data_IF_735747966969
#
_entry.id   IF_735747966969
#
_cell.length_a   1.000
_cell.length_b   1.000
_cell.length_c   1.000
_cell.angle_alpha   90.00
_cell.angle_beta   90.00
_cell.angle_gamma   90.00
#
_symmetry.space_group_name_H-M   'P 1'
#
loop_
_entity.id
_entity.type
_entity.pdbx_description
1 polymer ?
#
# COMPACT_ATOMS: atom_id res chain seq x y z
N UNK A 1 18.89 -11.31 24.20
CA UNK A 1 18.94 -11.67 22.38
C UNK A 1 19.34 -10.35 21.86
N UNK A 2 19.85 -10.04 20.95
CA UNK A 2 20.30 -8.82 19.88
C UNK A 2 20.32 -8.94 18.66
N UNK A 3 19.96 -8.15 17.64
CA UNK A 3 20.28 -8.64 16.27
C UNK A 3 21.59 -7.70 15.90
N UNK A 4 22.65 -8.64 14.75
CA UNK A 4 23.73 -8.34 14.36
C UNK A 4 23.48 -9.18 13.03
N UNK A 5 23.54 -8.14 12.05
CA UNK A 5 23.93 -7.94 10.40
C UNK A 5 22.27 -8.67 10.53
N UNK A 6 21.45 -8.12 10.76
CA UNK A 6 20.08 -8.64 10.81
C UNK A 6 19.49 -10.25 11.13
N UNK A 7 20.57 -10.78 12.13
CA UNK A 7 20.58 -12.09 12.67
C UNK A 7 20.40 -12.18 13.87
N UNK A 8 19.32 -12.99 14.59
CA UNK A 8 18.73 -12.80 16.14
C UNK A 8 20.03 -13.46 17.13
N UNK A 9 21.09 -13.23 17.39
CA UNK A 9 22.09 -13.43 18.29
C UNK A 9 21.37 -14.13 19.71
N UNK A 10 21.55 -14.95 19.88
CA UNK A 10 20.68 -15.96 21.16
C UNK A 10 21.99 -16.50 21.87
N UNK A 11 23.29 -16.42 21.71
CA UNK A 11 24.65 -17.05 22.28
C UNK A 11 24.71 -15.92 23.64
N UNK A 12 24.89 -16.42 24.44
CA UNK A 12 24.63 -15.91 26.04
C UNK A 12 25.67 -15.28 26.30
N UNK A 13 27.26 -15.81 25.78
CA UNK A 13 28.76 -14.96 26.22
C UNK A 13 28.91 -13.74 25.46
N UNK A 14 27.95 -13.50 23.70
CA UNK A 14 28.36 -12.82 23.45
C UNK A 14 26.77 -11.50 24.12
N UNK A 15 25.67 -11.84 24.68
CA UNK A 15 24.53 -11.56 25.28
C UNK A 15 25.38 -10.39 26.45
N UNK A 16 26.16 -11.39 27.21
CA UNK A 16 26.42 -10.79 28.85
C UNK A 16 27.64 -9.71 27.88
N UNK A 17 28.41 -9.83 27.31
CA UNK A 17 29.54 -9.18 27.33
C UNK A 17 29.07 -7.83 26.50
N UNK A 18 27.65 -7.81 25.81
CA UNK A 18 27.75 -6.45 25.26
C UNK A 18 26.38 -5.76 26.36
N UNK A 19 25.82 -6.43 27.35
CA UNK A 19 25.23 -5.73 27.94
C UNK A 19 26.15 -4.89 29.09
N UNK A 20 27.46 -6.01 29.16
CA UNK A 20 28.27 -5.19 30.45
C UNK A 20 28.97 -3.69 30.22
N UNK A 21 29.12 -4.07 28.63
CA UNK A 21 29.54 -2.67 28.08
C UNK A 21 28.85 -1.85 27.65
N UNK A 22 27.45 -1.92 28.27
CA UNK A 22 26.76 -0.54 27.69
C UNK A 22 26.76 0.07 28.56
N UNK A 23 25.66 1.31 28.52
CA UNK A 23 25.58 2.38 29.17
C UNK A 23 24.06 2.02 29.97
N UNK A 24 23.16 1.08 29.30
CA UNK A 24 22.11 0.56 29.87
C UNK A 24 22.32 -0.16 31.27
N UNK A 25 23.76 -1.27 31.33
CA UNK A 25 24.17 -1.88 33.13
C UNK A 25 24.65 -0.82 33.85
N UNK A 26 24.79 0.11 33.65
CA UNK A 26 25.78 1.35 34.74
C UNK A 26 24.37 1.98 35.13
N UNK A 27 23.11 2.19 34.28
CA UNK A 27 21.65 3.00 35.21
C UNK A 27 21.21 2.08 35.42
N UNK A 28 21.09 0.50 35.24
CA UNK A 28 20.50 -0.76 35.82
C UNK A 28 20.51 -0.65 37.02
N UNK A 29 22.23 -0.73 37.14
CA UNK A 29 22.82 -0.85 38.56
C UNK A 29 22.00 0.44 39.41
N UNK A 30 22.81 1.26 39.04
CA UNK A 30 22.44 2.84 39.73
C UNK A 30 21.16 2.87 40.54
N UNK A 31 20.02 2.30 39.53
CA UNK A 31 18.58 2.24 39.45
C UNK A 31 17.85 1.30 40.43
N UNK A 32 18.70 0.19 40.62
CA UNK A 32 18.79 -0.86 41.86
C UNK A 32 19.47 -0.65 42.84
N UNK A 33 20.53 -0.35 43.53
CA UNK A 33 21.12 0.41 44.61
C UNK A 33 20.35 0.74 45.50
N UNK A 34 20.22 0.04 46.92
CA UNK A 34 19.49 0.04 47.98
C UNK A 34 20.69 1.28 48.74
N UNK A 35 19.96 2.69 48.49
CA UNK A 35 21.04 3.53 48.87
C UNK A 35 20.10 4.08 50.33
N UNK A 36 19.19 3.37 50.68
CA UNK A 36 18.35 3.84 51.82
C UNK A 36 18.91 2.88 52.64
N UNK A 37 19.22 1.59 52.46
CA UNK A 37 19.67 0.63 52.95
C UNK A 37 21.96 0.53 53.50
N UNK A 38 22.22 1.24 52.32
CA UNK A 38 23.75 2.00 52.26
C UNK A 38 23.95 2.54 53.16
N UNK A 39 23.00 3.80 53.00
CA UNK A 39 23.50 4.77 53.85
C UNK A 39 22.93 4.66 55.51
N UNK A 40 22.76 3.63 55.89
CA UNK A 40 22.06 3.94 57.28
C UNK A 40 20.76 4.59 57.76
N UNK A 41 20.19 5.41 56.53
CA UNK A 41 18.99 5.71 56.80
C UNK A 41 17.61 5.15 56.67
N UNK A 42 17.02 4.24 57.14
CA UNK A 42 16.01 3.07 57.08
C UNK A 42 14.61 4.03 57.51
N UNK A 43 14.29 5.22 56.22
CA UNK A 43 13.20 6.15 56.84
C UNK A 43 13.15 7.06 55.72
N UNK A 44 14.31 7.71 55.09
CA UNK A 44 14.39 8.85 54.18
C UNK A 44 13.89 8.22 52.57
N UNK A 45 12.45 8.31 52.38
CA UNK A 45 11.69 8.40 51.35
C UNK A 45 12.50 8.82 49.98
N UNK A 46 13.26 9.88 50.14
CA UNK A 46 13.91 10.61 48.99
C UNK A 46 15.09 9.70 48.10
N UNK A 47 15.71 8.93 49.30
CA UNK A 47 16.98 8.51 48.99
C UNK A 47 16.26 7.47 47.53
N UNK A 48 15.28 7.14 47.60
CA UNK A 48 14.71 6.07 46.85
C UNK A 48 14.33 6.49 45.72
N UNK A 49 14.21 7.37 45.35
CA UNK A 49 14.10 8.53 43.85
C UNK A 49 15.55 7.99 43.04
N UNK A 50 16.64 7.44 43.19
CA UNK A 50 16.94 6.70 42.45
C UNK A 50 16.45 5.52 41.50
N UNK A 51 15.25 5.14 41.93
CA UNK A 51 14.19 4.36 40.88
C UNK A 51 13.97 5.03 40.08
N UNK A 52 13.62 6.05 39.60
CA UNK A 52 12.96 6.99 38.60
C UNK A 52 14.11 6.69 37.70
N UNK A 53 15.15 6.11 37.71
CA UNK A 53 16.04 6.05 36.76
C UNK A 53 15.78 4.90 35.86
N UNK A 54 14.41 4.11 35.95
CA UNK A 54 14.00 3.10 35.24
C UNK A 54 13.29 4.10 34.12
N UNK A 55 13.06 4.70 34.30
CA UNK A 55 12.35 5.61 32.97
C UNK A 55 12.50 5.40 31.54
N UNK A 56 13.67 4.57 31.34
CA UNK A 56 14.04 4.24 29.83
C UNK A 56 13.45 3.28 29.59
N UNK A 57 13.07 2.02 30.32
CA UNK A 57 12.30 0.93 30.14
C UNK A 57 10.53 1.38 29.89
N UNK A 58 9.87 2.32 30.82
CA UNK A 58 8.69 2.76 30.08
C UNK A 58 8.98 3.31 28.38
N UNK A 59 9.96 3.74 28.11
CA UNK A 59 10.16 4.59 26.81
C UNK A 59 10.11 3.28 25.70
N UNK A 60 11.08 1.76 26.16
CA UNK A 60 10.88 0.93 25.63
C UNK A 60 9.26 0.10 25.75
N UNK A 61 8.94 0.04 25.99
CA UNK A 61 7.56 -0.63 26.44
C UNK A 61 6.64 0.37 25.67
N UNK A 62 6.47 1.88 25.74
CA UNK A 62 5.94 2.56 24.24
C UNK A 62 6.45 2.22 23.24
N UNK A 63 7.28 2.53 23.13
CA UNK A 63 7.54 1.79 21.60
C UNK A 63 7.73 0.34 21.40
N UNK A 64 7.43 -0.21 21.46
CA UNK A 64 6.97 -2.08 21.41
C UNK A 64 5.56 -1.84 21.38
N UNK A 65 4.80 -0.97 22.07
CA UNK A 65 3.32 -1.12 21.95
C UNK A 65 2.85 -0.03 20.26
N UNK A 66 4.23 1.56 20.29
CA UNK A 66 3.50 1.80 19.12
C UNK A 66 3.78 0.74 17.82
N UNK A 67 4.74 0.24 17.65
CA UNK A 67 5.02 -0.97 16.44
C UNK A 67 3.50 -1.99 16.22
N UNK A 68 3.29 -1.80 17.33
CA UNK A 68 1.90 -3.47 17.48
C UNK A 68 1.00 -2.53 16.90
N UNK A 69 0.57 -1.39 17.77
CA UNK A 69 -0.73 -0.43 17.53
C UNK A 69 -1.06 -0.20 15.70
N UNK A 70 -2.40 -0.57 15.45
CA UNK A 70 -2.71 -0.15 14.00
C UNK A 70 -2.52 1.46 13.68
N UNK A 71 -3.05 2.01 15.07
CA UNK A 71 -2.65 3.18 14.69
C UNK A 71 -1.38 3.84 15.80
N UNK A 72 -0.22 4.27 15.76
CA UNK A 72 0.02 5.00 15.72
C UNK A 72 0.58 5.59 16.90
N UNK A 73 -0.40 6.66 16.70
CA UNK A 73 -0.52 8.02 17.35
C UNK A 73 -0.96 7.71 18.81
N UNK A 74 -1.75 6.42 19.04
CA UNK A 74 -2.42 6.60 20.53
C UNK A 74 -1.66 6.47 20.99
N UNK A 75 -0.64 5.35 21.44
CA UNK A 75 0.28 4.94 22.19
C UNK A 75 1.33 6.28 22.60
N UNK A 76 1.86 7.18 21.49
CA UNK A 76 1.92 8.11 21.98
C UNK A 76 1.58 9.28 22.73
N UNK A 77 0.49 9.38 22.50
CA UNK A 77 -0.68 10.18 23.37
C UNK A 77 -0.77 9.73 24.61
N UNK A 78 -0.82 8.40 24.75
CA UNK A 78 -0.98 7.59 25.73
C UNK A 78 0.53 8.09 27.10
N UNK A 79 1.54 7.83 26.27
CA UNK A 79 2.53 8.25 26.96
C UNK A 79 2.83 9.44 27.21
N UNK A 80 2.32 10.74 26.88
CA UNK A 80 2.71 11.86 27.48
C UNK A 80 1.48 12.53 28.39
N UNK A 81 0.43 11.86 28.14
CA UNK A 81 -0.50 12.09 29.27
C UNK A 81 -0.31 10.97 30.67
N UNK A 82 0.46 9.82 30.59
CA UNK A 82 1.24 9.42 31.58
C UNK A 82 2.23 10.08 32.42
N UNK A 83 3.03 11.32 31.28
CA UNK A 83 4.11 12.04 31.61
C UNK A 83 3.54 13.29 32.52
N UNK A 84 2.30 13.53 31.86
CA UNK A 84 1.85 14.84 32.02
C UNK A 84 1.29 14.46 33.47
N UNK A 85 0.57 13.03 33.52
CA UNK A 85 -0.17 12.92 35.58
C UNK A 85 1.24 12.65 35.99
N UNK A 86 2.24 11.89 35.84
CA UNK A 86 3.70 11.73 36.28
C UNK A 86 4.26 13.45 37.19
N UNK A 87 4.20 14.18 35.90
CA UNK A 87 4.68 15.96 36.60
C UNK A 87 3.52 16.18 37.27
N UNK A 88 2.19 16.31 36.94
CA UNK A 88 1.27 16.71 37.88
C UNK A 88 1.41 15.99 39.43
N UNK A 89 1.65 14.72 39.79
CA UNK A 89 1.31 14.23 41.18
C UNK A 89 2.90 14.74 41.42
N UNK A 90 3.90 14.62 40.79
CA UNK A 90 5.12 15.11 41.31
C UNK A 90 5.65 16.49 41.73
N UNK A 91 4.90 17.33 40.79
CA UNK A 91 4.79 18.73 41.60
C UNK A 91 3.80 18.88 42.52
N UNK A 92 3.00 18.07 42.60
CA UNK A 92 2.07 18.23 44.14
C UNK A 92 2.93 18.01 45.01
N UNK A 93 3.29 16.68 45.29
CA UNK A 93 4.32 16.21 46.23
C UNK A 93 5.66 16.68 46.62
N UNK A 94 5.95 17.69 45.69
CA UNK A 94 7.19 18.55 45.88
C UNK A 94 6.83 19.63 46.67
N UNK A 95 5.66 20.51 46.48
CA UNK A 95 4.85 21.00 47.21
C UNK A 95 4.38 21.17 48.60
N UNK A 96 3.71 20.32 48.07
CA UNK A 96 3.82 19.50 50.05
C UNK A 96 5.01 19.37 50.71
N UNK A 97 6.10 18.81 50.20
CA UNK A 97 7.24 18.52 50.74
C UNK A 97 8.09 20.10 51.08
N UNK A 98 7.68 21.06 50.71
CA UNK A 98 8.39 22.61 50.54
C UNK A 98 7.60 23.31 51.49
N UNK A 99 5.89 22.47 51.51
CA UNK A 99 5.36 24.06 52.38
C UNK A 99 5.09 23.66 54.01
N UNK A 100 5.05 24.75 54.64
CA UNK A 100 5.55 24.72 56.09
C UNK A 100 4.40 23.65 57.12
N UNK A 101 5.03 22.97 57.66
CA UNK A 101 4.04 22.09 58.59
C UNK A 101 2.85 22.32 58.79
N UNK A 102 1.94 21.83 58.77
CA UNK A 102 0.58 22.10 58.72
C UNK A 102 0.55 22.41 60.67
N UNK A 103 -0.27 23.26 60.77
CA UNK A 103 -1.02 23.84 62.34
C UNK A 103 -1.60 22.17 63.12
N UNK A 104 -1.27 22.45 64.10
CA UNK A 104 -1.76 21.16 65.14
C UNK A 104 -3.19 21.56 64.71
N UNK A 105 -3.87 19.93 64.52
CA UNK A 105 -5.45 20.21 64.43
C UNK A 105 -5.89 19.45 62.52
N UNK A 106 -5.44 18.42 62.24
CA UNK A 106 -5.28 17.71 60.78
C UNK A 106 -6.76 17.84 59.90
N UNK A 107 -6.46 18.15 58.97
CA UNK A 107 -7.55 17.20 57.73
C UNK A 107 -6.96 16.02 58.12
N UNK A 108 -7.24 14.79 57.25
CA UNK A 108 -7.52 13.68 56.76
C UNK A 108 -6.26 13.67 55.78
N UNK A 109 -5.16 12.91 56.01
CA UNK A 109 -3.87 12.79 55.05
C UNK A 109 -4.74 12.82 53.19
N UNK A 110 -5.69 12.46 53.29
CA UNK A 110 -6.49 12.25 51.50
C UNK A 110 -6.97 13.84 51.58
N UNK A 111 -7.13 14.68 52.21
CA UNK A 111 -7.86 15.99 51.66
C UNK A 111 -6.56 16.65 51.81
N UNK A 112 -5.16 15.93 52.58
CA UNK A 112 -4.24 17.25 52.52
C UNK A 112 -3.36 17.09 50.92
N UNK A 113 -3.38 15.55 50.54
CA UNK A 113 -3.01 15.11 49.20
C UNK A 113 -3.96 15.66 48.17
N UNK A 114 -4.96 15.90 48.11
CA UNK A 114 -5.94 16.54 47.36
C UNK A 114 -5.96 17.77 46.81
N UNK A 115 -5.97 18.51 48.25
CA UNK A 115 -5.43 19.94 48.49
C UNK A 115 -4.27 20.16 47.67
N UNK A 116 -3.02 19.59 47.75
CA UNK A 116 -1.64 19.73 46.75
C UNK A 116 -1.42 19.21 45.53
N UNK A 117 -2.94 18.58 44.92
CA UNK A 117 -2.25 18.27 43.67
C UNK A 117 -4.06 18.91 42.90
N UNK A 118 -4.54 19.66 43.85
CA UNK A 118 -5.59 20.48 43.38
C UNK A 118 -4.64 22.20 42.81
N UNK A 119 -3.68 22.25 44.10
CA UNK A 119 -2.97 23.52 43.48
C UNK A 119 -2.11 23.06 42.26
N UNK A 120 -1.52 22.16 42.65
CA UNK A 120 -0.71 21.44 41.07
C UNK A 120 -1.44 21.60 40.00
N UNK A 121 -2.57 21.09 40.24
CA UNK A 121 -3.73 21.35 38.71
C UNK A 121 -3.79 22.47 38.02
N UNK A 122 -4.05 23.56 39.16
CA UNK A 122 -4.42 25.01 38.69
C UNK A 122 -2.77 25.69 38.45
N UNK A 123 -1.71 25.15 38.76
CA UNK A 123 -0.81 25.64 38.27
C UNK A 123 0.19 25.32 36.18
N UNK A 124 -0.10 23.55 36.43
CA UNK A 124 0.79 23.40 35.30
C UNK A 124 -0.43 23.00 34.39
N UNK A 125 -2.20 23.42 34.24
CA UNK A 125 -3.02 23.45 33.58
C UNK A 125 -3.15 25.38 33.02
N UNK A 126 -2.40 25.92 33.69
CA UNK A 126 -2.23 27.51 33.45
C UNK A 126 -3.45 28.33 33.97
N UNK A 127 -4.04 27.77 34.93
CA UNK A 127 -5.47 28.26 35.28
C UNK A 127 -5.25 29.10 36.56
N UNK A 128 -4.02 29.21 37.07
CA UNK A 128 -3.14 30.83 37.70
C UNK A 128 -3.94 30.94 38.83
N UNK A 129 -5.05 30.87 39.12
CA UNK A 129 -6.04 30.73 40.85
C UNK A 129 -5.39 30.07 41.91
N UNK A 130 -3.97 30.48 42.45
CA UNK A 130 -2.98 30.66 43.37
C UNK A 130 -2.92 31.63 44.24
N UNK A 131 -2.90 31.14 45.58
CA UNK A 131 -2.57 32.01 46.53
C UNK A 131 -1.33 32.76 46.00
N UNK A 132 -1.07 34.32 47.00
CA UNK A 132 -0.13 34.77 46.60
C UNK A 132 1.53 34.34 47.28
N UNK A 133 2.36 34.01 46.05
CA UNK A 133 3.45 33.47 47.10
C UNK A 133 4.46 34.58 48.49
N UNK A 134 4.62 34.19 49.68
CA UNK A 134 4.75 35.01 50.68
C UNK A 134 6.20 35.02 50.49
N UNK A 135 6.71 33.68 50.62
CA UNK A 135 8.36 33.47 50.21
C UNK A 135 8.77 33.37 48.82
N UNK A 136 10.59 33.81 49.36
CA UNK A 136 11.07 33.65 47.85
C UNK A 136 11.62 32.34 47.15
N UNK A 137 11.45 31.20 48.03
CA UNK A 137 11.26 29.87 47.63
C UNK A 137 10.08 29.34 46.83
N UNK A 138 8.79 30.06 47.59
CA UNK A 138 7.16 29.51 47.31
C UNK A 138 7.42 30.33 45.88
N UNK A 139 8.21 31.27 45.45
CA UNK A 139 7.81 32.51 44.15
C UNK A 139 8.64 31.73 43.37
N UNK A 140 9.88 31.53 43.26
CA UNK A 140 10.59 30.76 42.50
C UNK A 140 9.94 28.79 41.97
N UNK A 141 9.38 27.92 43.15
CA UNK A 141 8.73 26.90 42.69
C UNK A 141 7.48 27.28 42.52
N UNK A 142 6.52 28.40 41.89
CA UNK A 142 5.95 28.64 41.17
C UNK A 142 5.94 28.61 40.11
N UNK A 143 7.26 29.95 39.91
CA UNK A 143 7.63 30.65 38.21
C UNK A 143 8.07 29.43 37.59
N UNK A 144 8.96 28.29 38.45
CA UNK A 144 9.82 27.07 38.02
C UNK A 144 7.98 26.23 37.06
N UNK A 145 7.19 26.19 37.95
CA UNK A 145 5.87 25.24 37.75
C UNK A 145 5.37 26.18 36.79
N UNK A 146 5.27 27.26 36.20
CA UNK A 146 4.52 27.88 35.36
C UNK A 146 5.41 27.72 34.20
N UNK A 147 6.58 28.10 34.15
CA UNK A 147 7.53 27.73 33.11
C UNK A 147 7.51 26.20 32.80
N UNK A 148 7.18 25.03 33.39
CA UNK A 148 7.06 24.00 33.25
C UNK A 148 6.01 23.49 32.69
N UNK A 149 4.88 24.42 33.22
CA UNK A 149 3.39 24.26 32.38
C UNK A 149 3.49 24.69 31.02
N UNK A 150 3.71 25.70 30.99
CA UNK A 150 4.13 26.50 29.39
C UNK A 150 4.37 25.29 28.30
N UNK A 151 5.68 25.10 28.78
CA UNK A 151 6.69 23.30 27.85
C UNK A 151 5.72 22.71 27.73
N UNK A 152 5.33 21.67 28.82
CA UNK A 152 4.44 21.15 29.05
C UNK A 152 2.95 21.09 27.78
N UNK A 153 2.46 22.17 27.87
CA UNK A 153 0.60 22.37 27.26
C UNK A 153 1.48 22.30 26.04
N UNK A 154 2.72 23.25 25.49
CA UNK A 154 3.14 23.46 24.01
C UNK A 154 3.56 21.71 23.59
N UNK A 155 3.91 21.03 24.32
CA UNK A 155 4.81 19.59 23.52
C UNK A 155 3.34 18.81 23.77
N UNK A 156 2.44 18.88 24.57
CA UNK A 156 1.08 18.21 24.14
C UNK A 156 0.15 18.62 23.16
N UNK A 157 0.00 19.66 22.80
CA UNK A 157 -1.01 20.65 22.08
C UNK A 157 -0.43 20.38 20.60
N UNK A 158 1.46 20.16 20.18
CA UNK A 158 1.92 19.86 19.00
C UNK A 158 2.37 18.08 18.76
N UNK A 159 1.82 17.32 19.66
CA UNK A 159 1.69 15.92 19.77
C UNK A 159 0.30 15.88 19.20
N UNK A 160 -0.74 16.24 19.69
CA UNK A 160 -2.46 16.16 19.67
C UNK A 160 -2.03 16.36 17.83
N UNK A 161 -1.72 17.90 17.65
CA UNK A 161 -1.78 18.49 16.43
C UNK A 161 -0.96 17.72 14.95
N UNK A 162 0.24 16.64 15.51
CA UNK A 162 1.02 16.02 14.73
C UNK A 162 0.57 14.72 14.27
N UNK A 163 -0.54 14.14 15.62
CA UNK A 163 -1.11 12.83 15.48
C UNK A 163 -2.54 13.11 14.91
N UNK A 164 -3.30 14.57 14.89
CA UNK A 164 -4.09 14.53 13.77
C UNK A 164 -4.01 14.86 11.93
N UNK A 165 -2.54 15.52 12.05
CA UNK A 165 -2.16 15.48 10.84
C UNK A 165 -1.48 14.46 10.10
N UNK A 166 -1.11 13.53 10.96
CA UNK A 166 -0.81 12.13 9.86
C UNK A 166 -2.36 11.50 10.03
N UNK A 167 -3.15 11.34 10.55
CA UNK A 167 -4.25 11.04 10.62
C UNK A 167 -4.80 11.36 9.29
N UNK A 168 -4.87 12.77 9.31
CA UNK A 168 -5.89 13.59 7.95
C UNK A 168 -4.61 13.37 6.58
N UNK A 169 -3.55 12.91 6.75
CA UNK A 169 -2.68 12.90 5.84
C UNK A 169 -2.88 11.53 5.12
N UNK A 170 -2.86 10.20 6.28
CA UNK A 170 -3.23 8.97 5.67
C UNK A 170 -4.52 8.98 4.62
N UNK A 171 -5.71 10.01 5.54
CA UNK A 171 -6.60 9.54 4.92
C UNK A 171 -6.84 10.27 3.35
N UNK A 172 -6.29 11.54 2.94
CA UNK A 172 -6.18 12.81 2.26
C UNK A 172 -5.25 11.37 0.80
N UNK A 173 -3.85 10.60 1.51
CA UNK A 173 -2.94 9.71 0.63
C UNK A 173 -4.38 8.51 0.34
N UNK A 174 -5.41 8.00 0.80
CA UNK A 174 -6.23 7.06 0.31
C UNK A 174 -7.45 8.25 -0.58
N UNK A 175 -7.42 9.19 -0.07
CA UNK A 175 -8.96 9.51 -0.64
C UNK A 175 -8.63 11.04 -1.52
N UNK A 176 -7.82 11.50 -2.01
CA UNK A 176 -7.17 13.23 -2.32
C UNK A 176 -8.82 13.73 -2.36
N UNK A 177 -8.57 15.44 -1.79
CA UNK A 177 -9.55 16.18 -1.78
C UNK A 177 -9.61 17.09 -3.15
N UNK A 178 -10.97 16.87 -3.50
CA UNK A 178 -11.23 17.62 -4.60
C UNK A 178 -11.16 18.68 -5.03
N UNK A 179 -11.08 20.04 -3.94
CA UNK A 179 -10.99 21.03 -4.14
C UNK A 179 -10.06 21.83 -5.21
N UNK A 180 -8.42 21.40 -5.11
CA UNK A 180 -7.95 21.68 -5.75
C UNK A 180 -7.89 21.97 -7.59
N UNK A 181 -9.09 20.36 -7.95
CA UNK A 181 -9.28 20.58 -9.09
C UNK A 181 -10.49 20.92 -9.52
N UNK A 182 -11.34 21.24 -8.36
CA UNK A 182 -12.14 22.27 -8.93
C UNK A 182 -12.14 23.85 -9.07
N UNK A 183 -11.27 24.10 -8.24
CA UNK A 183 -10.22 25.56 -8.23
C UNK A 183 -9.73 25.49 -9.95
N UNK A 184 -8.89 24.41 -9.96
CA UNK A 184 -8.66 24.47 -11.42
C UNK A 184 -9.61 24.69 -12.73
N UNK A 185 -10.46 23.81 -12.91
CA UNK A 185 -11.95 23.98 -13.50
C UNK A 185 -12.72 24.91 -13.58
N UNK A 186 -12.93 26.05 -12.51
CA UNK A 186 -13.08 27.12 -12.16
C UNK A 186 -12.18 28.56 -13.04
N UNK A 187 -10.75 28.10 -12.95
CA UNK A 187 -9.79 29.13 -13.55
C UNK A 187 -9.79 28.79 -14.98
N UNK A 188 -10.23 27.92 -15.51
CA UNK A 188 -10.58 27.62 -16.80
C UNK A 188 -11.69 27.78 -17.41
N UNK A 189 -12.83 28.24 -16.38
CA UNK A 189 -14.09 28.50 -17.35
C UNK A 189 -15.25 27.31 -17.13
N UNK A 190 -14.17 25.95 -16.76
CA UNK A 190 -15.22 24.74 -17.06
C UNK A 190 -15.90 24.21 -15.41
N UNK A 191 -16.96 25.67 -14.80
CA UNK A 191 -16.94 25.56 -13.66
C UNK A 191 -18.85 24.85 -13.82
N UNK A 192 -19.29 24.17 -14.85
CA UNK A 192 -20.12 24.04 -15.21
C UNK A 192 -20.59 22.19 -15.02
N UNK A 193 -21.32 21.96 -16.25
CA UNK A 193 -21.46 20.26 -15.80
C UNK A 193 -20.42 19.90 -15.62
N UNK A 194 -19.01 19.70 -16.01
CA UNK A 194 -17.97 19.06 -15.84
C UNK A 194 -17.34 18.85 -14.28
N UNK A 195 -17.63 19.92 -13.79
CA UNK A 195 -17.04 19.87 -12.19
C UNK A 195 -17.96 19.39 -11.72
N UNK A 196 -19.37 19.30 -12.17
CA UNK A 196 -20.55 18.56 -11.33
C UNK A 196 -20.16 17.03 -11.69
N UNK A 197 -19.57 16.69 -13.00
CA UNK A 197 -19.73 14.93 -13.27
C UNK A 197 -18.12 15.03 -12.69
N UNK A 198 -16.93 15.39 -12.19
CA UNK A 198 -15.99 15.24 -11.20
C UNK A 198 -16.28 15.32 -10.23
N UNK A 199 -16.93 15.84 -9.60
CA UNK A 199 -17.17 15.82 -8.14
C UNK A 199 -18.14 14.66 -7.93
N UNK A 200 -18.85 13.93 -8.29
CA UNK A 200 -19.90 12.82 -8.22
C UNK A 200 -19.06 11.94 -8.31
N UNK A 201 -18.55 11.85 -9.35
CA UNK A 201 -17.43 10.87 -9.50
C UNK A 201 -16.42 10.38 -8.41
N UNK A 202 -15.57 11.67 -7.99
CA UNK A 202 -15.02 11.66 -7.10
C UNK A 202 -15.66 11.15 -5.79
N UNK A 203 -16.62 11.56 -5.09
CA UNK A 203 -17.77 11.56 -4.16
C UNK A 203 -17.89 9.60 -3.98
N UNK A 204 -18.09 9.06 -5.43
CA UNK A 204 -18.32 7.67 -5.63
C UNK A 204 -17.31 7.50 -5.58
N UNK A 205 -16.18 7.38 -5.04
CA UNK A 205 -14.96 6.00 -5.36
C UNK A 205 -14.56 6.93 -3.74
N UNK A 206 -15.20 7.33 -3.16
CA UNK A 206 -15.14 7.91 -1.99
C UNK A 206 -16.19 6.83 -1.20
N UNK A 207 -17.29 6.81 -1.27
CA UNK A 207 -18.42 6.03 -0.74
C UNK A 207 -18.30 4.76 -0.77
N UNK A 208 -17.01 4.29 -1.82
CA UNK A 208 -16.84 2.67 -2.00
C UNK A 208 -15.86 2.55 -1.44
N UNK A 209 -14.85 3.21 -0.71
CA UNK A 209 -13.81 3.10 -0.44
C UNK A 209 -12.67 2.45 -0.94
N UNK A 210 -12.82 2.67 -2.47
CA UNK A 210 -12.01 2.46 -3.71
C UNK A 210 -10.25 3.24 -3.96
N UNK A 211 -9.59 3.06 -3.65
CA UNK A 211 -8.91 4.81 -3.69
C UNK A 211 -7.91 4.29 -5.12
N UNK A 212 -8.04 5.24 -5.64
CA UNK A 212 -7.06 5.25 -6.93
C UNK A 212 -5.54 4.85 -7.07
N UNK A 213 -5.50 4.79 -5.68
CA UNK A 213 -3.97 5.00 -5.02
C UNK A 213 -3.62 3.14 -4.11
N UNK A 214 -4.37 2.45 -4.76
CA UNK A 214 -3.92 0.77 -4.18
C UNK A 214 -2.71 0.65 -5.46
N UNK A 215 -2.43 1.30 -6.11
CA UNK A 215 -1.05 0.84 -7.16
C UNK A 215 -0.15 1.76 -6.11
N UNK A 216 -0.39 2.86 -5.22
CA UNK A 216 0.54 3.66 -4.47
C UNK A 216 0.91 3.12 -3.54
N UNK A 217 0.07 2.34 -2.47
CA UNK A 217 0.17 1.70 -1.19
C UNK A 217 0.86 0.59 -1.51
N UNK A 218 0.84 -0.50 -2.44
CA UNK A 218 1.31 -1.30 -3.04
C UNK A 218 2.99 -1.30 -3.53
N UNK A 219 3.29 -0.25 -3.15
CA UNK A 219 4.40 0.40 -4.17
C UNK A 219 5.50 -0.04 -3.35
N UNK A 220 5.50 0.23 -2.30
CA UNK A 220 6.54 0.34 -0.79
C UNK A 220 6.84 -1.33 -0.79
N UNK A 221 5.82 -2.76 -1.21
CA UNK A 221 6.40 -3.92 -1.29
C UNK A 221 7.36 -4.20 -2.13
N UNK A 222 8.04 -5.46 -1.70
CA UNK A 222 8.70 -6.11 -2.74
C UNK A 222 8.25 -6.74 -3.60
N UNK A 223 8.13 -6.96 -5.37
CA UNK A 223 7.36 -7.15 -6.73
C UNK A 223 6.73 -8.69 -5.89
N UNK A 224 7.46 -9.81 -5.41
CA UNK A 224 6.89 -11.01 -5.02
C UNK A 224 5.67 -10.64 -3.93
N UNK A 225 5.68 -10.02 -2.97
CA UNK A 225 4.95 -9.57 -2.11
C UNK A 225 3.34 -8.71 -2.74
N UNK A 226 3.78 -7.72 -4.01
CA UNK A 226 2.64 -7.21 -4.10
C UNK A 226 2.15 -8.27 -5.48
N UNK A 227 2.69 -9.26 -5.78
CA UNK A 227 2.30 -9.88 -6.93
C UNK A 227 1.18 -10.33 -5.96
N UNK A 228 1.36 -11.30 -5.08
CA UNK A 228 0.60 -12.02 -4.55
C UNK A 228 -0.09 -11.48 -3.67
N UNK A 229 -0.22 -10.58 -2.85
CA UNK A 229 -1.83 -9.61 -2.44
C UNK A 229 -2.33 -9.06 -3.95
N UNK A 230 -2.11 -8.83 -4.77
CA UNK A 230 -3.20 -8.41 -5.95
C UNK A 230 -3.48 -9.63 -6.46
N UNK A 231 -2.36 -10.83 -6.80
CA UNK A 231 -3.03 -12.16 -6.78
C UNK A 231 -4.76 -12.15 -5.78
N UNK A 232 -4.26 -12.25 -4.55
CA UNK A 232 -5.58 -12.62 -3.76
C UNK A 232 -6.38 -12.05 -3.97
N UNK A 233 -6.52 -10.62 -3.60
CA UNK A 233 -7.77 -9.31 -4.20
C UNK A 233 -8.54 -9.62 -5.31
N UNK A 234 -7.68 -9.52 -6.78
CA UNK A 234 -8.60 -9.92 -7.97
C UNK A 234 -8.91 -11.36 -8.51
N UNK A 235 -7.87 -12.34 -8.05
CA UNK A 235 -8.57 -13.37 -8.62
C UNK A 235 -9.57 -14.17 -8.60
N UNK A 236 -10.32 -14.26 -7.56
CA UNK A 236 -11.61 -14.35 -7.19
C UNK A 236 -12.72 -13.67 -8.38
N UNK A 237 -12.88 -12.82 -8.55
CA UNK A 237 -13.40 -12.21 -9.66
C UNK A 237 -13.04 -12.04 -10.86
N UNK A 238 -11.89 -12.45 -11.34
CA UNK A 238 -11.11 -13.37 -12.76
C UNK A 238 -11.85 -14.75 -12.99
N UNK A 239 -12.04 -15.24 -12.39
CA UNK A 239 -12.53 -16.64 -11.80
C UNK A 239 -13.98 -16.80 -12.16
N UNK A 240 -14.85 -15.71 -11.95
CA UNK A 240 -15.98 -15.54 -12.20
C UNK A 240 -16.07 -15.53 -13.67
N UNK A 241 -15.23 -15.02 -14.09
CA UNK A 241 -15.45 -14.57 -16.00
C UNK A 241 -15.49 -16.12 -16.59
N UNK A 242 -16.21 -16.93 -17.48
CA UNK A 242 -16.03 -17.93 -17.52
C UNK A 242 -14.98 -17.98 -18.96
N UNK A 243 -14.78 -16.97 -19.32
CA UNK A 243 -13.12 -16.91 -20.29
C UNK A 243 -11.99 -17.87 -19.79
N UNK A 244 -12.35 -17.66 -18.21
CA UNK A 244 -10.93 -18.11 -17.36
C UNK A 244 -11.49 -19.67 -16.89
N UNK A 245 -12.24 -20.01 -16.59
CA UNK A 245 -13.25 -21.40 -16.50
C UNK A 245 -12.52 -22.74 -16.57
N UNK A 246 -11.38 -22.72 -17.81
CA UNK A 246 -10.41 -23.60 -17.94
C UNK A 246 -9.12 -22.96 -17.86
N UNK A 247 -8.19 -21.98 -17.56
CA UNK A 247 -6.96 -21.12 -18.26
C UNK A 247 -6.38 -22.00 -16.41
N UNK A 248 -5.30 -22.26 -16.17
CA UNK A 248 -4.09 -22.56 -15.73
C UNK A 248 -4.00 -21.40 -14.52
N UNK A 249 -3.96 -21.97 -13.13
CA UNK A 249 -3.66 -21.46 -12.25
C UNK A 249 -2.67 -20.17 -12.31
N UNK A 250 -1.86 -20.65 -12.87
CA UNK A 250 -0.44 -19.96 -12.87
C UNK A 250 -0.51 -18.98 -13.92
N UNK A 251 -1.28 -19.12 -15.06
CA UNK A 251 -1.29 -17.75 -16.09
C UNK A 251 -2.32 -16.85 -15.69
N UNK A 252 -3.51 -17.33 -14.96
CA UNK A 252 -3.83 -16.35 -14.28
C UNK A 252 -3.25 -15.77 -13.26
N UNK A 253 -2.59 -15.58 -12.34
CA UNK A 253 -1.89 -15.64 -11.50
C UNK A 253 -0.60 -13.94 -11.83
N UNK A 254 -0.02 -14.59 -13.68
CA UNK A 254 0.75 -13.66 -14.55
C UNK A 254 0.19 -12.56 -15.36
N UNK A 255 -1.80 -13.27 -14.95
CA UNK A 255 -2.27 -12.08 -15.74
C UNK A 255 -3.00 -11.27 -14.90
N UNK A 256 -3.11 -11.35 -13.57
CA UNK A 256 -3.86 -10.48 -12.50
C UNK A 256 -2.87 -9.18 -12.22
N UNK A 257 -1.70 -9.15 -11.95
CA UNK A 257 -0.94 -8.10 -11.50
C UNK A 257 -0.94 -6.66 -12.83
N UNK A 258 -1.19 -7.46 -14.24
CA UNK A 258 -1.27 -6.77 -15.15
C UNK A 258 -2.56 -5.84 -15.35
N UNK A 259 -3.72 -6.43 -14.78
CA UNK A 259 -4.96 -5.72 -15.01
C UNK A 259 -5.13 -4.31 -14.06
N UNK A 260 -5.51 -3.74 -14.99
CA UNK A 260 -5.51 -1.88 -14.43
C UNK A 260 -7.22 -2.06 -14.38
N UNK A 261 -7.67 -1.66 -12.59
CA UNK A 261 -9.30 -1.09 -12.78
C UNK A 261 -9.83 0.32 -13.01
N UNK A 262 -10.62 0.24 -13.77
CA UNK A 262 -10.50 1.30 -14.37
C UNK A 262 -12.28 1.49 -13.98
N UNK A 263 -12.96 2.87 -13.57
CA UNK A 263 -14.60 2.78 -12.97
C UNK A 263 -15.15 4.15 -14.16
N UNK A 264 -16.30 3.47 -14.58
CA UNK A 264 -16.90 4.32 -15.40
C UNK A 264 -18.37 4.95 -14.75
N UNK A 265 -18.92 6.11 -15.23
CA UNK A 265 -19.93 6.82 -14.63
C UNK A 265 -20.72 6.45 -15.17
N UNK A 266 -22.42 6.76 -15.03
CA UNK A 266 -23.53 6.51 -15.98
C UNK A 266 -23.64 7.38 -16.90
N UNK A 267 -24.34 6.51 -18.10
CA UNK A 267 -23.68 7.55 -19.48
C UNK A 267 -22.93 7.79 -20.14
N UNK A 268 -21.41 7.38 -19.96
CA UNK A 268 -20.33 7.58 -20.26
C UNK A 268 -19.71 6.11 -20.78
N UNK A 269 -19.50 6.38 -22.62
CA UNK A 269 -19.32 5.31 -23.54
C UNK A 269 -18.21 4.57 -22.84
N UNK A 270 -17.32 3.92 -22.73
CA UNK A 270 -16.62 3.11 -22.52
C UNK A 270 -15.32 2.75 -23.86
N UNK A 271 -16.43 2.41 -24.94
CA UNK A 271 -16.01 2.38 -26.55
C UNK A 271 -16.72 3.00 -27.04
N UNK A 272 -16.36 3.34 -27.76
CA UNK A 272 -17.50 3.91 -29.39
C UNK A 272 -17.01 2.76 -30.61
N UNK A 273 -17.86 2.26 -31.54
CA UNK A 273 -17.96 1.32 -32.55
C UNK A 273 -16.92 2.43 -33.33
N UNK A 274 -15.85 1.55 -33.95
CA UNK A 274 -14.94 2.59 -35.39
C UNK A 274 -13.37 2.90 -34.04
N UNK A 275 -14.09 2.49 -32.81
CA UNK A 275 -12.42 3.54 -32.30
C UNK A 275 -11.08 2.23 -32.37
N UNK A 276 -9.85 2.37 -32.23
CA UNK A 276 -9.53 1.62 -32.42
C UNK A 276 -9.03 0.51 -31.06
N UNK A 277 -9.59 -1.02 -31.07
CA UNK A 277 -9.07 -1.56 -29.71
C UNK A 277 -7.79 -2.35 -29.03
N UNK A 278 -7.39 -1.66 -28.40
CA UNK A 278 -6.17 -1.54 -27.33
C UNK A 278 -6.34 -2.79 -26.63
N UNK A 279 -7.31 -2.84 -25.72
CA UNK A 279 -7.59 -3.45 -24.54
C UNK A 279 -8.95 -4.46 -24.35
N UNK A 280 -9.09 -5.31 -23.69
CA UNK A 280 -10.18 -5.82 -23.41
C UNK A 280 -10.65 -5.24 -22.16
N UNK A 281 -12.36 -5.23 -21.67
CA UNK A 281 -12.60 -4.69 -20.44
C UNK A 281 -13.21 -6.00 -19.51
N UNK A 282 -13.25 -6.44 -18.18
CA UNK A 282 -14.24 -7.68 -17.48
C UNK A 282 -14.68 -6.91 -16.83
N UNK A 283 -16.14 -7.12 -16.69
CA UNK A 283 -17.38 -6.66 -15.64
C UNK A 283 -17.31 -6.98 -14.48
N UNK A 284 -16.58 -6.21 -13.46
CA UNK A 284 -16.41 -6.64 -11.78
C UNK A 284 -17.55 -6.13 -11.46
N UNK A 285 -18.02 -5.02 -11.28
CA UNK A 285 -19.32 -4.37 -10.45
C UNK A 285 -20.08 -3.71 -11.37
N UNK A 286 -21.25 -3.22 -11.53
CA UNK A 286 -22.18 -2.69 -12.64
C UNK A 286 -23.01 -3.31 -13.98
N UNK A 287 -23.06 -2.59 -14.41
CA UNK A 287 -23.92 -2.64 -15.93
C UNK A 287 -23.65 -1.91 -17.11
N UNK A 288 -23.38 -2.58 -17.97
CA UNK A 288 -22.95 -1.93 -19.12
C UNK A 288 -23.93 -2.22 -20.56
N UNK A 289 -24.86 -1.39 -21.46
CA UNK A 289 -25.67 -1.28 -22.21
C UNK A 289 -24.50 -1.49 -24.01
N UNK A 290 -25.01 -2.54 -24.30
CA UNK A 290 -23.84 -2.37 -26.10
C UNK A 290 -25.15 -1.73 -26.67
N UNK A 291 -25.03 -1.24 -27.60
CA UNK A 291 -26.07 -0.36 -28.19
C UNK A 291 -25.45 -0.31 -29.74
N UNK A 292 -26.84 -0.05 -30.29
CA UNK A 292 -26.14 -0.11 -32.20
C UNK A 292 -25.95 0.95 -32.56
N UNK A 293 -25.53 0.93 -33.79
CA UNK A 293 -25.43 2.29 -34.51
C UNK A 293 -25.88 3.49 -34.57
N UNK A 294 -26.94 3.38 -34.00
CA UNK A 294 -27.81 4.38 -33.91
C UNK A 294 -27.97 5.07 -32.64
N UNK A 295 -26.94 4.50 -31.76
CA UNK A 295 -26.36 4.63 -29.90
C UNK A 295 -27.89 4.85 -29.11
N UNK A 296 -29.05 4.41 -29.54
CA UNK A 296 -29.76 4.16 -29.01
C UNK A 296 -30.46 2.91 -28.53
N UNK A 297 -30.71 2.00 -29.73
CA UNK A 297 -31.26 0.49 -29.27
C UNK A 297 -30.02 -0.34 -28.70
N UNK A 298 -31.26 -1.15 -27.64
CA UNK A 298 -29.97 -1.86 -26.95
C UNK A 298 -29.89 -3.44 -27.19
N UNK A 299 -28.69 -3.54 -27.71
CA UNK A 299 -28.31 -5.10 -28.52
C UNK A 299 -28.21 -6.15 -27.21
N UNK A 300 -27.36 -5.05 -26.09
CA UNK A 300 -27.19 -6.62 -25.53
C UNK A 300 -26.98 -5.99 -23.90
N UNK A 301 -26.94 -6.56 -22.58
CA UNK A 301 -26.78 -5.92 -21.68
C UNK A 301 -25.08 -6.93 -20.75
N UNK A 302 -24.34 -6.23 -20.32
CA UNK A 302 -23.10 -6.67 -19.79
C UNK A 302 -23.31 -6.41 -18.22
N UNK A 303 -23.52 -7.15 -17.61
CA UNK A 303 -23.45 -7.87 -16.27
C UNK A 303 -21.86 -7.86 -15.82
N UNK A 304 -21.90 -8.53 -14.30
CA UNK A 304 -20.70 -8.58 -13.57
C UNK A 304 -20.26 -10.15 -14.09
N UNK A 305 -18.95 -10.24 -13.90
CA UNK A 305 -18.66 -11.65 -15.23
C UNK A 305 -18.36 -11.81 -16.47
N UNK A 306 -19.03 -10.86 -16.99
CA UNK A 306 -19.27 -10.87 -18.17
C UNK A 306 -17.98 -9.81 -19.22
N UNK A 307 -17.57 -9.94 -20.18
CA UNK A 307 -16.47 -9.37 -20.50
C UNK A 307 -16.82 -8.76 -22.15
N UNK A 308 -15.90 -8.09 -22.70
CA UNK A 308 -15.97 -7.40 -24.04
C UNK A 308 -14.66 -7.48 -24.92
N UNK A 309 -14.44 -7.09 -25.49
CA UNK A 309 -13.22 -6.47 -26.40
C UNK A 309 -12.33 -7.72 -27.12
N UNK A 310 -12.86 -8.87 -26.60
CA UNK A 310 -11.74 -9.81 -27.68
C UNK A 310 -11.65 -9.77 -28.95
N UNK A 311 -12.41 -9.40 -29.67
CA UNK A 311 -12.10 -9.30 -30.70
C UNK A 311 -11.23 -8.51 -31.26
N UNK A 312 -10.59 -7.54 -30.87
CA UNK A 312 -9.41 -6.21 -31.02
C UNK A 312 -8.35 -6.92 -30.43
N UNK A 313 -8.53 -7.86 -29.75
CA UNK A 313 -7.28 -8.13 -29.13
C UNK A 313 -5.84 -9.01 -29.95
N UNK A 314 -6.79 -10.15 -30.87
CA UNK A 314 -6.36 -11.30 -31.43
C UNK A 314 -6.66 -10.59 -33.07
N UNK A 315 -5.63 -10.65 -33.63
CA UNK A 315 -5.16 -10.33 -35.08
C UNK A 315 -6.33 -11.86 -36.12
N UNK A 316 -7.11 -11.97 -35.67
CA UNK A 316 -7.71 -12.96 -36.54
C UNK A 316 -7.69 -12.56 -38.03
N UNK A 317 -7.18 -13.64 -38.94
CA UNK A 317 -7.09 -13.20 -40.34
C UNK A 317 -8.44 -13.38 -40.84
N UNK A 318 -8.79 -12.43 -42.11
CA UNK A 318 -10.64 -12.43 -42.50
C UNK A 318 -11.50 -11.91 -41.93
N UNK A 319 -11.23 -11.24 -40.84
CA UNK A 319 -11.77 -9.62 -39.96
C UNK A 319 -11.72 -8.83 -40.62
N UNK A 320 -13.14 -8.83 -41.01
CA UNK A 320 -13.40 -7.02 -42.07
C UNK A 320 -13.36 -6.08 -41.34
N UNK A 321 -13.37 -5.69 -39.90
CA UNK A 321 -13.20 -4.74 -38.84
C UNK A 321 -11.85 -4.66 -38.59
N UNK A 322 -10.96 -5.45 -38.80
CA UNK A 322 -9.70 -5.41 -38.29
C UNK A 322 -9.51 -5.31 -36.63
N UNK A 323 -8.88 -4.22 -36.23
CA UNK A 323 -8.77 -3.67 -35.28
C UNK A 323 -9.65 -2.76 -34.48
N UNK A 324 -10.37 -2.98 -35.28
CA UNK A 324 -11.56 -1.86 -34.55
C UNK A 324 -12.60 -1.92 -34.22
N UNK A 325 -13.01 -1.31 -32.56
CA UNK A 325 -13.80 -1.78 -32.08
C UNK A 325 -16.05 -1.86 -33.06
N UNK A 326 -16.60 -2.90 -32.56
CA UNK A 326 -17.95 -3.55 -33.19
C UNK A 326 -19.27 -3.17 -33.00
N UNK A 327 -19.15 -2.27 -31.26
CA UNK A 327 -20.12 -1.67 -30.99
C UNK A 327 -19.81 -0.68 -30.13
N UNK A 328 -20.48 0.45 -29.70
CA UNK A 328 -21.16 0.86 -28.87
C UNK A 328 -21.01 0.18 -27.02
N UNK A 329 -20.07 0.81 -25.89
CA UNK A 329 -20.68 0.02 -25.39
C UNK A 329 -20.69 1.52 -23.89
N UNK A 330 -21.85 1.09 -23.27
CA UNK A 330 -22.10 2.50 -22.61
C UNK A 330 -22.31 1.91 -21.01
N UNK A 331 -21.91 2.82 -20.45
CA UNK A 331 -21.83 2.26 -18.69
C UNK A 331 -23.51 2.91 -18.57
N UNK A 332 -24.22 2.37 -18.03
CA UNK A 332 -26.15 2.37 -17.18
C UNK A 332 -25.98 2.96 -16.15
N UNK A 333 -24.95 2.84 -14.98
CA UNK A 333 -25.01 2.97 -13.69
C UNK A 333 -22.96 3.30 -13.40
N UNK A 334 -22.98 3.57 -12.61
CA UNK A 334 -21.45 3.60 -11.85
C UNK A 334 -20.97 2.13 -12.02
N UNK A 335 -20.07 1.96 -12.84
CA UNK A 335 -19.64 0.32 -13.24
C UNK A 335 -18.19 0.31 -13.00
N UNK A 336 -17.04 -1.10 -12.85
CA UNK A 336 -16.26 -1.46 -12.27
C UNK A 336 -15.69 -2.33 -13.35
N UNK A 337 -14.72 -1.95 -14.01
CA UNK A 337 -13.94 -2.98 -15.33
C UNK A 337 -12.68 -2.75 -14.89
N UNK A 338 -12.02 -4.19 -15.30
CA UNK A 338 -10.59 -4.37 -15.25
C UNK A 338 -10.89 -4.25 -16.46
N UNK A 339 -9.40 -3.64 -16.78
CA UNK A 339 -8.57 -3.68 -17.89
C UNK A 339 -7.51 -4.23 -18.24
N UNK A 340 -7.06 -4.72 -19.62
CA UNK A 340 -6.33 -5.92 -20.12
C UNK A 340 -5.69 -5.94 -21.09
N UNK A 341 -4.38 -5.09 -21.56
CA UNK A 341 -3.85 -4.48 -22.59
C UNK A 341 -3.76 -5.36 -23.61
N UNK A 342 -3.59 -5.35 -24.53
CA UNK A 342 -3.61 -6.01 -25.60
C UNK A 342 -2.00 -6.67 -25.75
N UNK A 343 -1.23 -6.00 -25.02
CA UNK A 343 0.62 -6.46 -25.82
C UNK A 343 0.50 -7.25 -24.41
N UNK A 344 -0.13 -6.72 -23.14
CA UNK A 344 0.32 -7.51 -21.97
C UNK A 344 -0.52 -8.87 -22.24
N UNK A 345 -1.41 -9.10 -22.79
CA UNK A 345 -2.71 -10.19 -22.91
C UNK A 345 -1.12 -11.19 -23.83
N UNK A 346 -0.63 -10.77 -25.23
CA UNK A 346 -0.30 -11.33 -25.88
C UNK A 346 1.37 -11.85 -25.10
N UNK A 347 1.79 -11.20 -24.60
CA UNK A 347 3.06 -11.75 -23.81
C UNK A 347 2.91 -12.61 -23.03
N UNK A 348 1.84 -12.73 -22.02
CA UNK A 348 1.07 -13.68 -21.18
C UNK A 348 1.11 -15.24 -22.33
N UNK A 349 -0.37 -14.89 -23.71
CA UNK A 349 -0.43 -15.82 -24.69
C UNK A 349 0.89 -16.62 -25.22
N UNK A 350 1.85 -16.08 -24.86
CA UNK A 350 2.53 -16.51 -25.80
C UNK A 350 3.35 -17.96 -25.38
N UNK A 351 3.38 -17.45 -23.58
CA UNK A 351 4.01 -18.73 -23.07
C UNK A 351 2.62 -19.63 -23.09
N UNK A 352 1.26 -19.66 -23.05
CA UNK A 352 -0.13 -20.40 -22.92
C UNK A 352 -0.88 -20.92 -24.31
N UNK A 353 -0.23 -21.68 -25.17
CA UNK A 353 -0.82 -21.83 -26.50
C UNK A 353 -1.75 -22.16 -26.29
N UNK A 354 -2.29 -23.24 -25.64
CA UNK A 354 -3.89 -23.60 -25.37
C UNK A 354 -5.09 -22.39 -25.53
N UNK A 355 -4.26 -21.82 -24.35
CA UNK A 355 -5.65 -20.34 -23.62
C UNK A 355 -5.55 -19.67 -25.04
N UNK A 356 -3.84 -19.69 -25.56
CA UNK A 356 -4.44 -17.95 -26.83
C UNK A 356 -5.42 -18.79 -28.11
N UNK A 357 -5.72 -20.16 -28.10
CA UNK A 357 -6.23 -21.15 -29.16
C UNK A 357 -7.60 -20.91 -28.48
N UNK A 358 -8.13 -21.07 -27.20
CA UNK A 358 -9.61 -20.75 -26.54
C UNK A 358 -10.14 -19.58 -26.59
N UNK A 359 -8.93 -18.37 -26.71
CA UNK A 359 -9.59 -16.93 -27.14
C UNK A 359 -9.83 -16.53 -28.59
N UNK A 360 -9.10 -17.55 -29.00
CA UNK A 360 -9.26 -17.45 -30.66
C UNK A 360 -9.97 -18.01 -30.92
N UNK A 361 -10.73 -19.23 -30.71
CA UNK A 361 -12.19 -20.07 -31.31
C UNK A 361 -13.03 -19.09 -30.92
N UNK A 362 -13.22 -18.73 -29.82
CA UNK A 362 -14.32 -17.34 -29.14
C UNK A 362 -14.53 -16.34 -30.05
N UNK A 363 -13.32 -15.59 -30.64
CA UNK A 363 -13.39 -14.72 -31.28
C UNK A 363 -13.84 -14.67 -32.24
N UNK A 364 -13.47 -16.21 -33.67
CA UNK A 364 -14.07 -16.46 -34.49
C UNK A 364 -15.18 -16.66 -34.50
N UNK A 365 -15.90 -17.38 -33.48
CA UNK A 365 -17.78 -17.50 -33.06
C UNK A 365 -18.47 -16.45 -32.73
N UNK A 366 -17.59 -15.44 -32.16
CA UNK A 366 -18.50 -14.19 -33.04
C UNK A 366 -18.60 -13.13 -33.70
N UNK A 367 -17.05 -13.51 -34.57
CA UNK A 367 -17.18 -12.59 -35.83
C UNK A 367 -18.17 -13.03 -37.00
N UNK A 368 -18.69 -14.47 -36.60
CA UNK A 368 -18.58 -15.37 -37.74
C UNK A 368 -20.63 -15.36 -37.46
N UNK A 369 -21.44 -15.15 -35.98
CA UNK A 369 -22.13 -14.42 -35.81
C UNK A 369 -22.76 -13.45 -35.90
N UNK A 370 -21.40 -12.48 -35.78
CA UNK A 370 -21.83 -10.68 -36.61
C UNK A 370 -21.44 -10.53 -38.16
N UNK A 371 -21.44 -11.58 -38.74
CA UNK A 371 -21.40 -11.61 -40.14
C UNK A 371 -20.07 -11.07 -40.82
N UNK A 372 -18.98 -10.73 -40.07
CA UNK A 372 -17.24 -10.10 -40.04
C UNK A 372 -16.07 -10.91 -40.36
N UNK A 373 -16.49 -12.15 -40.47
CA UNK A 373 -15.81 -13.13 -40.75
C UNK A 373 -15.97 -13.20 -42.32
N UNK A 374 -14.55 -12.67 -43.04
CA UNK A 374 -14.58 -13.40 -44.54
C UNK A 374 -13.91 -14.70 -44.81
N UNK A 375 -14.58 -15.67 -44.60
CA UNK A 375 -13.93 -17.11 -44.73
C UNK A 375 -12.87 -17.37 -45.98
N UNK A 376 -13.64 -16.72 -46.86
CA UNK A 376 -12.30 -16.85 -48.13
C UNK A 376 -10.36 -16.41 -47.98
N UNK A 377 -10.85 -15.09 -47.38
CA UNK A 377 -9.71 -14.32 -47.13
C UNK A 377 -8.86 -14.95 -45.50
N UNK A 378 -10.07 -15.63 -44.84
CA UNK A 378 -9.40 -16.50 -43.44
C UNK A 378 -8.88 -17.93 -44.25
N UNK A 379 -9.22 -18.51 -45.14
CA UNK A 379 -8.74 -19.95 -45.78
C UNK A 379 -7.38 -19.61 -46.56
N UNK A 380 -7.33 -18.38 -47.52
CA UNK A 380 -5.98 -17.87 -47.98
C UNK A 380 -5.06 -17.55 -47.02
N UNK A 381 -5.38 -17.23 -46.37
CA UNK A 381 -4.55 -16.29 -44.85
C UNK A 381 -3.82 -17.81 -44.52
N UNK A 382 -4.62 -18.70 -43.52
CA UNK A 382 -4.29 -20.16 -43.51
C UNK A 382 -3.07 -20.97 -44.49
N UNK A 383 -3.62 -20.66 -45.49
CA UNK A 383 -2.84 -21.59 -46.78
C UNK A 383 -1.33 -20.70 -46.52
N UNK A 384 -1.55 -19.22 -46.86
CA UNK A 384 -0.14 -19.08 -46.81
C UNK A 384 0.43 -18.86 -45.78
N UNK A 385 0.11 -19.23 -44.51
CA UNK A 385 0.47 -19.53 -43.35
C UNK A 385 1.32 -21.02 -43.11
N UNK A 386 0.44 -22.05 -43.58
CA UNK A 386 1.51 -23.39 -43.97
C UNK A 386 2.37 -23.21 -44.97
N UNK A 387 2.01 -22.11 -45.97
CA UNK A 387 3.28 -22.42 -46.95
C UNK A 387 4.80 -21.72 -46.35
N UNK A 388 4.57 -20.94 -45.58
CA UNK A 388 5.46 -20.04 -44.75
C UNK A 388 6.16 -21.03 -43.65
N UNK A 389 5.65 -21.80 -43.16
CA UNK A 389 5.68 -22.71 -42.00
C UNK A 389 6.65 -24.08 -42.84
N UNK A 390 6.54 -24.38 -44.13
CA UNK A 390 6.96 -25.40 -44.96
C UNK A 390 7.93 -24.78 -45.64
N UNK A 391 7.91 -23.60 -45.64
CA UNK A 391 9.16 -22.59 -46.16
C UNK A 391 10.53 -22.65 -45.05
N UNK A 392 10.05 -22.38 -43.72
CA UNK A 392 10.66 -22.10 -42.51
C UNK A 392 11.52 -23.64 -42.32
N UNK A 393 11.07 -24.63 -42.39
CA UNK A 393 10.84 -25.96 -42.10
C UNK A 393 12.20 -26.77 -43.42
N UNK A 394 11.71 -26.31 -44.57
CA UNK A 394 12.53 -26.52 -45.39
C UNK A 394 14.10 -25.60 -45.09
N UNK A 395 14.21 -24.45 -44.88
CA UNK A 395 15.37 -23.49 -44.82
C UNK A 395 16.04 -24.10 -43.42
N UNK A 396 15.71 -24.74 -42.48
CA UNK A 396 16.19 -24.99 -41.20
C UNK A 396 16.90 -26.67 -41.99
N UNK A 397 16.02 -27.25 -42.83
CA UNK A 397 16.78 -28.51 -43.10
C UNK A 397 17.99 -28.12 -44.04
N UNK A 398 17.77 -27.64 -44.52
CA UNK A 398 19.10 -26.96 -45.87
C UNK A 398 20.43 -26.21 -44.69
N UNK A 399 19.57 -25.41 -43.62
CA UNK A 399 21.13 -25.11 -42.90
C UNK A 399 21.70 -26.03 -42.00
N UNK A 400 21.02 -27.02 -41.36
CA UNK A 400 21.36 -28.32 -40.70
C UNK A 400 22.43 -29.15 -42.07
N UNK A 401 21.63 -29.06 -43.19
CA UNK A 401 22.62 -29.60 -44.25
C UNK A 401 23.73 -29.24 -44.89
N UNK A 402 23.93 -27.71 -44.80
CA UNK A 402 25.32 -26.66 -44.63
C UNK A 402 26.16 -27.25 -44.03
N UNK A 403 25.24 -26.74 -42.83
CA UNK A 403 26.94 -26.87 -40.80
C UNK A 403 26.98 -28.78 -41.09
N UNK A 404 26.50 -29.82 -41.58
CA UNK A 404 26.98 -31.13 -41.81
C UNK A 404 28.15 -31.29 -43.19
N UNK A 405 27.95 -30.32 -44.05
CA UNK A 405 28.80 -30.05 -45.06
C UNK A 405 29.74 -29.60 -44.77
N UNK A 406 29.82 -28.39 -43.92
CA UNK A 406 30.74 -27.55 -43.87
C UNK A 406 31.57 -28.30 -42.59
N UNK A 407 31.37 -29.28 -41.55
CA UNK A 407 32.57 -29.95 -40.55
C UNK A 407 32.42 -30.94 -41.97
N UNK A 408 32.16 -31.63 -42.99
CA UNK A 408 32.97 -32.37 -43.22
C UNK A 408 34.60 -31.65 -44.35
N UNK A 409 34.09 -31.11 -44.45
CA UNK A 409 35.06 -29.78 -45.29
C UNK A 409 36.16 -29.69 -44.03
N UNK A 410 35.98 -29.27 -43.12
CA UNK A 410 36.72 -28.84 -41.88
C UNK A 410 37.53 -30.10 -41.06
N UNK A 411 36.95 -31.66 -41.37
CA UNK A 411 37.70 -32.21 -41.30
C UNK A 411 37.92 -33.23 -42.34
N UNK A 412 37.93 -32.61 -43.28
CA UNK A 412 38.65 -33.34 -44.58
C UNK A 412 39.98 -32.52 -44.80
N UNK A 413 40.03 -31.01 -44.33
CA UNK A 413 41.28 -30.35 -44.54
C UNK A 413 42.14 -30.48 -43.17
N UNK A 414 41.28 -30.93 -42.22
CA UNK A 414 42.44 -31.57 -40.97
C UNK A 414 43.22 -32.41 -40.69
N UNK A 415 42.40 -33.50 -41.98
CA UNK A 415 43.16 -34.96 -42.05
C UNK A 415 44.34 -34.51 -43.34
N UNK A 416 44.29 -34.05 -44.15
CA UNK A 416 44.81 -33.13 -45.20
C UNK A 416 46.05 -32.64 -44.67
N UNK A 417 46.08 -31.84 -43.68
CA UNK A 417 46.80 -31.03 -42.46
C UNK A 417 47.55 -31.88 -41.72
N UNK A 418 47.28 -33.31 -41.38
CA UNK A 418 47.76 -34.43 -40.38
C UNK A 418 48.50 -34.79 -41.74
N UNK A 419 48.33 -35.08 -43.11
CA UNK A 419 48.90 -36.22 -43.81
C UNK A 419 50.32 -35.19 -43.89
N UNK A 420 50.20 -34.04 -44.22
CA UNK A 420 51.17 -33.13 -45.12
C UNK A 420 52.39 -33.29 -43.56
N UNK A 421 52.10 -33.19 -42.46
CA UNK A 421 52.61 -33.58 -41.20
C UNK A 421 53.54 -34.24 -40.79
N UNK A 422 53.13 -35.37 -41.88
CA UNK A 422 53.80 -36.67 -41.38
C UNK A 422 54.51 -36.85 -43.00
N UNK A 423 54.29 -36.04 -43.76
CA UNK A 423 55.36 -36.35 -45.28
C UNK A 423 56.57 -35.56 -45.00
N UNK A 424 56.93 -34.65 -44.02
CA UNK A 424 58.01 -33.80 -43.72
C UNK A 424 58.30 -34.70 -42.56
#
# INVERSE_FOLDING_TARGET
AFLEDGLLVRERSRIRRRYLRSRAFLWDVASTAPLDLALGTPGSPALRANRCLRAPRLREAFERWETRSATPGAPRLARLLLLAFATLHSYGCLHFALAPPPAAGRDPPLRQYLRSLHLATLVLATVGDVPTPQRVSEMLFLTAGFLLAVLGFATLSGSVSSVLSDAQAARAALCPDPQPLRGYLRARGLGGRLERRVSRWHRHLRARRKPPAESGALRHLPRGLRDEVTADVHLPALLRVPLFQGWPRGLLCQLVPRLRPQVFGPGEFVCRRGDVGREMYFVREGRLAVLAEDGITRLALLGPGLYFGEISLINIKGNTSGNRRTANVLSIGYSELFCLAKEDLAQVLSEFPAARATLQARGRRLLRDMGKLDAGAEAAAEEAERRVRAAEEALEGLRGKGAMLLAQLEAGALRMETRLQRLE
#
